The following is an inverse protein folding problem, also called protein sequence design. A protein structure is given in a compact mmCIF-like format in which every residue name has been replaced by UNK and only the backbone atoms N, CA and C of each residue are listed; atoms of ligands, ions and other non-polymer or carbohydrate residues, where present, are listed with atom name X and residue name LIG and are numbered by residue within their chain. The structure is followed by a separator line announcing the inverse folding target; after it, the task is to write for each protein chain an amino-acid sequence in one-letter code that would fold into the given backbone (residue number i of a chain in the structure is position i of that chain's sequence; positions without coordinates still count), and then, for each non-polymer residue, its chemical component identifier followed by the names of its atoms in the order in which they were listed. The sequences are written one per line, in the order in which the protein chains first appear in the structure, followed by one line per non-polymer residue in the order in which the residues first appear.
data_IF_787538233756
#
_entry.id   IF_787538233756
#
_cell.length_a   1.000
_cell.length_b   1.000
_cell.length_c   1.000
_cell.angle_alpha   90.00
_cell.angle_beta   90.00
_cell.angle_gamma   90.00
#
_symmetry.space_group_name_H-M   'P 1'
#
loop_
_entity.id
_entity.type
_entity.pdbx_description
1 polymer ?
#
# COMPACT_ATOMS: atom_id res chain seq x y z
N UNK A 1 -8.28 12.67 16.52
CA UNK A 1 -6.89 13.13 15.85
C UNK A 1 -5.76 11.48 15.76
N UNK A 2 -4.73 11.49 14.55
CA UNK A 2 -4.46 9.49 15.26
C UNK A 2 -3.47 9.78 15.97
N UNK A 3 -2.89 8.92 16.20
CA UNK A 3 -2.09 8.23 17.70
C UNK A 3 -0.93 8.90 17.35
N UNK A 4 0.25 8.65 18.16
CA UNK A 4 1.34 9.32 17.52
C UNK A 4 2.35 8.01 17.82
N UNK A 5 3.10 7.97 16.14
CA UNK A 5 3.99 6.69 15.45
C UNK A 5 4.87 6.51 16.85
N UNK A 6 4.87 5.22 17.21
CA UNK A 6 5.77 4.46 18.56
C UNK A 6 7.11 4.63 17.76
N UNK A 7 8.35 5.16 18.63
CA UNK A 7 9.54 5.27 17.94
C UNK A 7 10.10 3.45 17.50
N UNK A 8 11.14 3.95 16.16
CA UNK A 8 10.90 2.43 15.60
C UNK A 8 10.00 2.21 14.47
N UNK A 9 8.64 2.66 14.83
CA UNK A 9 7.53 2.37 13.49
C UNK A 9 7.41 3.16 12.60
N UNK A 10 7.09 2.88 11.28
CA UNK A 10 6.39 3.61 10.27
C UNK A 10 4.85 3.98 10.24
N UNK A 11 4.02 3.44 11.13
CA UNK A 11 2.80 3.93 10.83
C UNK A 11 2.21 3.56 12.34
N UNK A 12 0.98 3.19 12.85
CA UNK A 12 0.24 2.77 13.99
C UNK A 12 0.37 1.36 14.50
N UNK A 13 1.07 0.77 14.22
CA UNK A 13 1.59 -0.42 14.27
C UNK A 13 0.10 -1.52 14.76
N UNK A 14 -0.21 -1.68 15.63
CA UNK A 14 -1.55 -2.22 16.18
C UNK A 14 -2.05 -1.55 17.33
N UNK A 15 -1.86 -0.20 17.23
CA UNK A 15 -2.17 0.79 18.24
C UNK A 15 -3.61 0.69 17.85
N UNK A 16 -4.62 0.06 16.62
CA UNK A 16 -6.01 0.16 16.63
C UNK A 16 -6.88 -1.00 17.06
N UNK A 17 -6.20 -2.40 16.86
CA UNK A 17 -6.68 -3.27 17.92
C UNK A 17 -7.52 -3.44 18.69
N UNK A 18 -6.67 -3.05 19.79
CA UNK A 18 -7.64 -2.45 21.23
C UNK A 18 -8.80 -1.86 20.82
N UNK A 19 -9.07 -1.33 20.03
CA UNK A 19 -10.34 -0.43 19.79
C UNK A 19 -11.17 -1.30 18.74
N UNK A 20 -10.87 -2.36 18.23
CA UNK A 20 -11.84 -3.52 17.01
C UNK A 20 -11.27 -2.72 15.84
N UNK A 21 -10.16 -1.92 15.28
CA UNK A 21 -9.71 -2.00 14.30
C UNK A 21 -8.49 -3.32 13.56
N UNK A 22 -7.91 -2.67 12.64
CA UNK A 22 -7.07 -3.92 11.63
C UNK A 22 -5.63 -3.56 12.54
N UNK A 23 -4.40 -4.25 12.69
CA UNK A 23 -3.08 -4.37 12.88
C UNK A 23 -2.18 -4.21 11.31
N UNK A 24 -1.41 -3.32 11.63
CA UNK A 24 -0.86 -3.00 10.28
C UNK A 24 -0.40 -4.15 9.23
N UNK A 25 -0.37 -5.71 9.68
CA UNK A 25 -0.21 -6.95 9.00
C UNK A 25 -1.78 -6.89 8.23
N UNK A 26 -2.74 -6.70 8.80
CA UNK A 26 -3.88 -7.31 8.16
C UNK A 26 -4.35 -6.21 7.12
N UNK A 27 -3.84 -5.04 7.60
CA UNK A 27 -4.08 -3.93 6.57
C UNK A 27 -3.33 -4.16 5.18
N UNK A 28 -2.18 -5.01 5.53
CA UNK A 28 -1.28 -5.56 4.17
C UNK A 28 -1.58 -6.54 3.64
N UNK A 29 -2.15 -7.12 4.37
CA UNK A 29 -2.71 -8.88 4.00
C UNK A 29 -3.97 -8.93 3.40
N UNK A 30 -5.01 -7.69 3.79
CA UNK A 30 -6.23 -7.49 2.94
C UNK A 30 -6.08 -6.44 1.52
N UNK A 31 -5.32 -5.57 1.95
CA UNK A 31 -4.94 -4.87 0.46
C UNK A 31 -4.07 -5.55 -0.62
N UNK A 32 -3.38 -6.47 -0.30
CA UNK A 32 -2.45 -7.26 -1.37
C UNK A 32 -3.66 -8.41 -1.90
N UNK A 33 -4.62 -8.98 -0.65
CA UNK A 33 -5.38 -9.95 -1.16
C UNK A 33 -6.56 -9.46 -2.39
N UNK A 34 -7.18 -8.17 -2.25
CA UNK A 34 -8.07 -7.27 -3.02
C UNK A 34 -7.33 -7.48 -3.96
N UNK A 35 -5.86 -6.06 -4.07
CA UNK A 35 -5.51 -6.08 -5.51
C UNK A 35 -4.65 -7.50 -6.12
N UNK A 36 -4.71 -8.51 -6.01
CA UNK A 36 -4.62 -9.40 -6.43
C UNK A 36 -5.83 -9.50 -7.13
N UNK A 37 -7.03 -10.25 -6.59
CA UNK A 37 -8.18 -10.03 -6.88
C UNK A 37 -8.58 -9.46 -8.04
N UNK A 38 -8.73 -8.01 -8.05
CA UNK A 38 -8.89 -6.98 -8.87
C UNK A 38 -8.24 -7.35 -10.43
N UNK A 39 -6.67 -7.85 -10.33
CA UNK A 39 -6.14 -8.07 -11.47
C UNK A 39 -5.98 -9.22 -12.20
N UNK A 40 -6.47 -10.23 -11.33
CA UNK A 40 -6.58 -12.13 -11.60
C UNK A 40 -7.90 -11.60 -12.28
N UNK A 41 -9.03 -10.65 -12.47
CA UNK A 41 -10.09 -10.51 -13.23
C UNK A 41 -9.82 -10.90 -14.53
N UNK A 42 -11.00 -11.76 -15.32
CA UNK A 42 -10.46 -11.46 -17.28
C UNK A 42 -10.84 -10.07 -17.32
N UNK A 43 -10.36 -9.64 -19.27
CA UNK A 43 -10.89 -8.70 -19.90
C UNK A 43 -10.67 -7.51 -18.64
N UNK A 44 -9.48 -7.54 -18.29
CA UNK A 44 -8.88 -6.05 -17.45
C UNK A 44 -7.95 -6.03 -18.21
N UNK A 45 -7.32 -4.91 -18.25
CA UNK A 45 -5.62 -4.35 -18.87
C UNK A 45 -5.29 -3.49 -18.12
N UNK A 46 -5.54 -2.16 -17.60
CA UNK A 46 -5.31 -1.06 -17.17
C UNK A 46 -6.99 -0.63 -16.06
N UNK A 47 -6.16 -0.90 -14.80
CA UNK A 47 -6.56 -0.77 -13.62
C UNK A 47 -6.58 0.57 -12.90
N UNK A 48 -7.13 1.69 -12.52
CA UNK A 48 -7.09 3.01 -11.51
C UNK A 48 -7.43 2.45 -10.15
N UNK A 49 -7.04 2.15 -9.37
CA UNK A 49 -7.55 1.81 -7.97
C UNK A 49 -7.09 3.46 -7.12
N UNK A 50 -8.26 3.72 -6.29
CA UNK A 50 -8.10 4.64 -5.17
C UNK A 50 -7.62 4.62 -3.92
N UNK A 51 -6.95 4.91 -3.06
CA UNK A 51 -7.13 4.56 -2.05
C UNK A 51 -6.42 5.81 -1.14
N UNK A 52 -6.13 5.44 0.58
CA UNK A 52 -5.96 6.57 1.32
C UNK A 52 -4.46 5.94 1.45
N UNK A 53 -3.68 6.71 1.85
CA UNK A 53 -1.98 6.72 1.96
C UNK A 53 -1.51 5.68 3.10
N UNK A 54 -2.16 5.34 4.68
CA UNK A 54 -1.37 4.56 4.92
C UNK A 54 -1.93 3.16 4.45
N UNK A 55 -2.46 2.84 3.60
CA UNK A 55 -3.10 1.40 3.22
C UNK A 55 -2.30 1.23 1.91
N UNK A 56 -2.02 2.12 0.91
CA UNK A 56 -1.19 2.49 -0.15
C UNK A 56 0.25 2.15 0.70
N UNK A 57 0.66 2.68 1.93
CA UNK A 57 2.01 2.64 2.15
C UNK A 57 2.70 0.92 2.45
N UNK A 58 1.33 0.38 3.72
CA UNK A 58 0.82 -1.20 3.74
C UNK A 58 1.33 -2.01 2.68
N UNK A 59 0.95 -1.30 1.43
CA UNK A 59 0.91 -2.28 -0.01
C UNK A 59 2.09 -2.40 0.03
N UNK A 60 2.91 -0.98 -0.62
CA UNK A 60 4.26 -1.05 -1.00
C UNK A 60 5.17 -1.40 -0.06
N UNK A 61 5.04 -1.40 1.14
CA UNK A 61 6.50 -1.95 2.02
C UNK A 61 5.71 -4.16 1.70
N UNK A 62 5.34 -4.39 0.97
CA UNK A 62 5.52 -5.83 0.77
C UNK A 62 6.27 -5.99 -0.33
N UNK A 63 6.03 -4.74 -1.51
CA UNK A 63 6.81 -5.21 -3.06
C UNK A 63 7.74 -4.47 -2.90
N UNK A 64 8.32 -3.39 -2.69
CA UNK A 64 9.27 -2.64 -2.59
C UNK A 64 10.26 -2.22 -1.05
N UNK A 65 12.01 -2.36 -1.61
CA UNK A 65 12.86 -1.82 -0.45
C UNK A 65 12.64 -0.80 0.18
N UNK A 66 13.10 -0.75 1.17
CA UNK A 66 12.85 0.70 2.16
C UNK A 66 13.87 1.66 1.39
N UNK A 67 14.61 1.13 0.40
CA UNK A 67 15.58 2.53 -0.28
C UNK A 67 14.41 3.01 -1.64
N UNK A 68 13.77 2.33 -2.33
CA UNK A 68 12.99 2.29 -3.22
C UNK A 68 11.41 3.30 -2.46
N UNK A 69 11.12 2.71 -1.32
CA UNK A 69 9.83 3.86 -0.55
C UNK A 69 10.73 4.95 -0.95
N UNK A 70 11.49 5.18 0.21
CA UNK A 70 12.02 6.69 0.50
C UNK A 70 12.46 7.69 -0.59
N UNK A 71 12.36 7.07 -1.91
CA UNK A 71 12.57 7.63 -3.21
C UNK A 71 11.20 8.11 -3.60
N UNK A 72 9.78 7.69 -3.00
CA UNK A 72 8.79 8.01 -3.45
C UNK A 72 7.99 9.30 -2.78
N UNK A 73 7.57 10.07 -3.42
CA UNK A 73 7.54 11.63 -2.64
C UNK A 73 5.83 11.32 -2.43
N UNK A 74 5.44 10.65 -1.75
CA UNK A 74 3.96 10.37 -0.75
C UNK A 74 3.34 11.76 -0.25
N UNK A 75 3.03 12.00 -1.21
CA UNK A 75 1.76 12.88 -1.11
C UNK A 75 0.25 13.09 -1.56
N UNK A 76 -0.87 13.76 -1.19
CA UNK A 76 -1.68 14.14 -2.21
C UNK A 76 -1.98 13.77 -3.60
N UNK A 77 -2.57 12.88 -4.38
CA UNK A 77 -2.88 12.67 -5.34
C UNK A 77 -1.57 12.12 -5.95
N UNK A 78 -0.64 11.45 -5.09
CA UNK A 78 0.42 10.95 -5.71
C UNK A 78 0.33 9.36 -6.27
N UNK A 79 0.42 8.54 -7.55
CA UNK A 79 0.01 7.63 -8.05
C UNK A 79 0.86 6.61 -8.12
N UNK A 80 1.16 5.76 -8.00
CA UNK A 80 2.03 4.32 -8.33
C UNK A 80 1.80 3.75 -9.04
N UNK A 81 2.84 3.47 -10.14
CA UNK A 81 2.16 2.43 -11.57
C UNK A 81 3.19 1.43 -11.27
N UNK A 82 2.58 0.57 -11.41
CA UNK A 82 2.75 -1.10 -11.30
C UNK A 82 2.56 -1.72 -12.88
N UNK A 83 3.73 -2.93 -13.21
CA UNK A 83 3.09 -3.60 -13.80
C UNK A 83 2.95 -4.95 -13.30
N UNK A 84 2.05 -5.68 -13.08
CA UNK A 84 1.39 -6.75 -12.84
C UNK A 84 1.36 -8.52 -13.90
N UNK A 85 2.05 -9.27 -13.15
CA UNK A 85 2.04 -11.00 -13.92
C UNK A 85 1.99 -11.54 -13.36
N UNK A 86 1.22 -12.78 -12.92
CA UNK A 86 1.53 -14.19 -12.16
C UNK A 86 1.28 -13.56 -10.55
N UNK A 87 0.46 -13.03 -9.87
CA UNK A 87 0.43 -12.52 -8.55
C UNK A 87 1.88 -11.51 -7.97
N UNK A 88 2.39 -11.13 -9.06
CA UNK A 88 3.79 -10.34 -8.71
C UNK A 88 3.27 -8.91 -9.25
N UNK A 89 3.28 -7.73 -8.37
CA UNK A 89 3.77 -6.35 -8.70
C UNK A 89 4.87 -5.67 -8.84
N UNK A 90 5.25 -5.50 -9.91
CA UNK A 90 6.49 -4.59 -10.33
C UNK A 90 6.54 -2.90 -10.38
N UNK A 91 6.81 -2.28 -9.64
CA UNK A 91 6.98 -0.84 -9.25
C UNK A 91 7.81 -0.31 -10.51
N UNK A 92 6.93 0.15 -11.54
CA UNK A 92 7.75 1.22 -12.54
C UNK A 92 7.90 2.76 -12.05
N UNK A 93 6.99 3.51 -11.73
CA UNK A 93 7.07 4.70 -10.76
C UNK A 93 6.34 5.44 -10.50
N UNK A 94 6.51 6.18 -9.35
CA UNK A 94 5.99 7.18 -8.83
C UNK A 94 5.23 8.37 -9.27
N UNK A 95 4.21 9.18 -9.79
CA UNK A 95 3.75 10.26 -10.64
C UNK A 95 3.27 11.31 -9.22
N UNK A 96 4.30 12.13 -8.78
CA UNK A 96 3.53 13.40 -8.08
C UNK A 96 3.46 14.93 -8.50
N UNK A 97 2.80 16.00 -8.27
CA UNK A 97 2.83 16.66 -8.55
C UNK A 97 3.74 17.71 -7.85
#
# INVERSE_FOLDING_TARGET
MNPKIKAGETLYGDFFVDYGGESSEQVQSRMNATLNEIMEKKDHRNILCVSHGGSMYRFIQKWLSQEQIKAIKFTNCCILKFEYSEGIFEFKESISQ
#
